data_IF_023681028080
#
_entry.id   IF_023681028080
#
_cell.length_a   1.000
_cell.length_b   1.000
_cell.length_c   1.000
_cell.angle_alpha   90.00
_cell.angle_beta   90.00
_cell.angle_gamma   90.00
#
_symmetry.space_group_name_H-M   'P 1'
#
loop_
_entity.id
_entity.type
_entity.pdbx_description
1 polymer ?
#
# COMPACT_ATOMS: atom_id res chain seq x y z
N UNK A 1 -5.34 -3.65 11.53
CA UNK A 1 -5.10 -4.16 10.54
C UNK A 1 -5.52 -4.45 9.16
N UNK A 2 -5.22 -4.98 8.04
CA UNK A 2 -6.32 -5.23 6.41
C UNK A 2 -7.30 -6.46 7.41
N UNK A 3 -8.89 -5.95 7.83
CA UNK A 3 -9.73 -6.86 8.39
C UNK A 3 -10.86 -7.36 7.60
N UNK A 4 -11.55 -8.43 7.29
CA UNK A 4 -12.69 -8.92 6.59
C UNK A 4 -13.57 -8.09 6.71
N UNK A 5 -14.41 -7.23 5.25
CA UNK A 5 -15.52 -6.69 5.59
C UNK A 5 -16.97 -7.70 6.17
N UNK A 6 -17.30 -6.54 6.50
CA UNK A 6 -18.57 -7.68 7.08
C UNK A 6 -19.14 -8.37 6.33
N UNK A 7 -19.42 -9.89 6.76
CA UNK A 7 -20.04 -10.45 5.66
C UNK A 7 -19.26 -11.09 4.60
N UNK A 8 -18.17 -11.12 4.50
CA UNK A 8 -17.19 -11.66 3.81
C UNK A 8 -15.98 -12.71 4.46
N UNK A 9 -15.56 -12.92 3.33
CA UNK A 9 -14.71 -13.99 3.61
C UNK A 9 -13.55 -14.05 2.22
N UNK A 10 -12.78 -13.02 2.34
CA UNK A 10 -11.73 -12.67 1.79
C UNK A 10 -10.85 -13.65 1.39
N UNK A 11 -10.31 -14.01 0.17
CA UNK A 11 -9.22 -14.67 -0.55
C UNK A 11 -7.82 -13.73 -0.86
N UNK A 12 -7.28 -13.33 0.13
CA UNK A 12 -5.87 -12.18 0.12
C UNK A 12 -5.04 -12.36 -1.15
N UNK A 13 -5.12 -11.11 -1.71
CA UNK A 13 -4.69 -11.49 -3.33
C UNK A 13 -2.63 -11.09 -2.50
N UNK A 14 -3.17 -9.90 -1.88
CA UNK A 14 -2.06 -9.38 -0.64
C UNK A 14 -2.21 -8.86 0.78
N UNK A 15 -0.91 -8.54 1.45
CA UNK A 15 -1.57 -7.86 2.67
C UNK A 15 -1.26 -6.35 2.41
N UNK A 16 -1.94 -6.11 2.73
CA UNK A 16 -2.36 -4.39 2.59
C UNK A 16 -1.51 -3.81 3.87
N UNK A 17 -0.71 -2.96 3.62
CA UNK A 17 -0.37 -2.24 4.99
C UNK A 17 -0.29 -0.14 4.70
N UNK A 18 -1.21 0.67 5.23
CA UNK A 18 -0.92 1.71 5.41
C UNK A 18 -0.16 2.48 6.73
N UNK A 19 1.10 2.98 6.16
CA UNK A 19 1.61 3.94 7.06
C UNK A 19 0.94 5.05 8.44
N UNK A 20 0.85 4.98 9.51
CA UNK A 20 -0.05 6.29 10.17
C UNK A 20 0.56 7.54 9.98
N UNK A 21 0.06 8.57 9.97
CA UNK A 21 0.53 9.88 10.17
C UNK A 21 1.29 9.74 11.56
N UNK A 22 1.98 10.62 11.97
CA UNK A 22 2.87 10.66 13.12
C UNK A 22 3.61 9.27 13.74
N UNK A 23 3.69 8.53 13.11
CA UNK A 23 4.53 7.36 13.78
C UNK A 23 6.08 7.50 13.60
N UNK A 24 6.65 8.39 13.04
CA UNK A 24 8.01 8.43 12.80
C UNK A 24 8.55 7.73 11.71
N UNK A 25 8.08 7.15 10.56
CA UNK A 25 8.56 6.76 9.97
C UNK A 25 7.39 6.86 8.17
N UNK A 26 7.96 7.05 7.48
CA UNK A 26 7.54 7.71 6.18
C UNK A 26 7.24 5.60 5.42
N UNK A 27 6.47 5.76 4.56
CA UNK A 27 6.02 4.21 3.67
C UNK A 27 7.24 4.47 2.80
N UNK A 28 7.99 5.46 2.23
CA UNK A 28 9.35 5.03 1.21
C UNK A 28 10.39 4.50 2.43
N UNK A 29 10.64 4.77 3.36
CA UNK A 29 11.62 4.21 4.47
C UNK A 29 10.71 2.59 4.96
N UNK A 30 9.58 2.40 5.20
CA UNK A 30 9.58 1.05 5.75
C UNK A 30 9.45 0.56 4.19
N UNK A 31 9.08 0.29 2.92
CA UNK A 31 9.58 0.44 1.89
C UNK A 31 10.68 -0.09 1.61
N UNK A 32 11.65 0.89 1.81
CA UNK A 32 13.76 0.70 1.40
C UNK A 32 14.06 -0.10 3.10
N UNK A 33 13.13 -0.23 3.92
CA UNK A 33 13.96 -1.27 4.68
C UNK A 33 13.69 -2.63 4.56
N UNK A 34 12.67 -2.77 4.14
CA UNK A 34 11.54 -4.32 3.62
C UNK A 34 12.73 -4.94 2.35
N UNK A 35 12.44 -4.39 1.40
CA UNK A 35 12.94 -4.35 0.04
C UNK A 35 14.57 -4.54 0.41
N UNK A 36 15.52 -3.62 0.88
CA UNK A 36 17.02 -4.20 1.44
C UNK A 36 16.85 -5.66 2.09
N UNK A 37 16.04 -5.91 3.13
CA UNK A 37 16.57 -7.33 3.51
C UNK A 37 15.84 -8.19 2.77
N UNK A 38 15.16 -8.09 0.81
CA UNK A 38 14.85 -9.12 0.06
C UNK A 38 13.35 -9.19 0.21
N UNK A 39 12.68 -8.56 1.14
CA UNK A 39 11.31 -8.47 0.89
C UNK A 39 10.61 -7.81 0.24
N UNK A 40 9.81 -8.32 -0.92
CA UNK A 40 9.28 -7.21 -1.76
C UNK A 40 8.44 -6.95 -1.18
N UNK A 41 8.31 -5.25 -1.87
CA UNK A 41 7.20 -4.42 -1.27
C UNK A 41 6.20 -3.83 -2.97
N UNK A 42 5.37 -3.73 -3.04
CA UNK A 42 4.79 -3.18 -4.27
C UNK A 42 3.65 -2.41 -3.66
N UNK A 43 3.35 -1.15 -4.66
CA UNK A 43 2.23 0.08 -3.96
C UNK A 43 1.09 -0.11 -4.68
N UNK A 44 0.19 -0.04 -4.25
CA UNK A 44 -1.98 -0.06 -4.55
C UNK A 44 -1.75 0.20 -5.86
N UNK A 45 -1.18 -0.55 -7.02
CA UNK A 45 -1.26 -0.41 -8.14
C UNK A 45 -1.03 1.05 -8.90
N UNK A 46 -1.78 1.75 -9.15
CA UNK A 46 -1.68 3.13 -9.53
C UNK A 46 -1.97 4.24 -8.02
N UNK A 47 -2.41 3.79 -7.27
CA UNK A 47 -3.13 4.13 -6.18
C UNK A 47 -3.67 5.53 -7.09
N UNK A 48 -3.14 6.82 -7.21
CA UNK A 48 -4.36 7.55 -7.46
C UNK A 48 -4.50 7.70 -8.88
N UNK A 49 -5.56 7.18 -9.86
CA UNK A 49 -5.19 6.77 -10.73
C UNK A 49 -5.35 8.36 -11.83
N UNK A 50 -5.76 9.48 -11.25
CA UNK A 50 -5.88 10.72 -11.89
C UNK A 50 -5.18 11.70 -11.63
N UNK A 51 -4.06 11.04 -11.22
CA UNK A 51 -2.75 11.88 -11.11
C UNK A 51 -1.12 11.53 -12.01
N UNK A 52 -1.65 10.22 -12.64
CA UNK A 52 -0.67 9.80 -12.97
C UNK A 52 -0.47 10.45 -14.60
N UNK A 53 0.52 10.60 -15.39
CA UNK A 53 0.95 11.55 -16.88
C UNK A 53 0.13 11.40 -17.88
N UNK A 54 -0.83 9.83 -17.71
CA UNK A 54 -1.87 9.47 -18.76
C UNK A 54 -3.26 10.35 -18.76
N UNK A 55 -3.35 10.95 -17.18
CA UNK A 55 -4.23 11.87 -16.86
C UNK A 55 -4.05 13.27 -17.08
N UNK A 56 -2.79 13.82 -17.56
CA UNK A 56 -2.56 15.44 -17.50
C UNK A 56 -3.09 15.85 -18.66
N UNK A 57 -3.42 15.82 -19.74
CA UNK A 57 -4.24 16.37 -20.84
C UNK A 57 -5.29 16.73 -20.11
N UNK A 58 -6.48 15.88 -19.27
CA UNK A 58 -7.74 15.46 -18.93
C UNK A 58 -7.85 16.77 -17.57
N UNK A 59 -6.70 16.56 -16.97
CA UNK A 59 -6.55 17.72 -15.58
C UNK A 59 -6.37 19.30 -16.44
N UNK A 60 -5.66 19.38 -17.21
CA UNK A 60 -5.10 19.94 -17.74
C UNK A 60 -6.59 21.17 -18.63
N UNK A 61 -7.44 20.41 -19.47
CA UNK A 61 -8.44 21.04 -19.95
C UNK A 61 -9.71 21.14 -19.12
N UNK A 62 -9.67 20.25 -17.71
CA UNK A 62 -11.03 19.88 -16.92
C UNK A 62 -11.84 19.24 -18.01
N UNK A 63 -11.93 18.32 -18.65
CA UNK A 63 -12.44 17.68 -19.38
C UNK A 63 -12.11 15.79 -19.50
N UNK A 64 -13.01 15.12 -19.63
CA UNK A 64 -12.96 13.41 -19.80
C UNK A 64 -13.49 13.03 -18.65
N UNK A 65 -13.20 13.38 -17.28
CA UNK A 65 -13.56 13.01 -16.61
C UNK A 65 -14.65 13.54 -15.70
N UNK A 66 -14.78 13.05 -14.42
CA UNK A 66 -15.48 13.72 -13.19
C UNK A 66 -14.91 12.80 -11.76
N UNK A 67 -14.66 14.01 -11.11
CA UNK A 67 -14.81 13.85 -9.19
C UNK A 67 -15.85 13.90 -8.48
N UNK A 68 -16.52 13.21 -7.69
CA UNK A 68 -17.47 13.47 -7.16
C UNK A 68 -17.20 13.58 -5.22
N UNK A 69 -17.13 15.05 -4.88
CA UNK A 69 -16.16 14.87 -3.43
C UNK A 69 -14.83 15.12 -3.53
N UNK A 70 -14.43 14.31 -2.92
CA UNK A 70 -13.04 14.76 -2.29
C UNK A 70 -12.42 13.10 -2.68
N UNK A 71 -11.14 12.75 -2.97
CA UNK A 71 -10.69 11.53 -2.49
C UNK A 71 -9.46 11.79 -2.12
N UNK A 72 -9.69 11.78 -0.90
CA UNK A 72 -8.67 12.50 0.39
C UNK A 72 -8.51 10.68 0.54
N UNK A 73 -9.00 10.01 0.63
CA UNK A 73 -8.40 7.97 0.89
C UNK A 73 -7.72 7.74 -0.37
N UNK A 74 -8.07 8.11 -1.60
CA UNK A 74 -7.56 7.58 -2.58
C UNK A 74 -6.15 8.25 -2.49
N UNK A 75 -5.60 9.01 -2.29
CA UNK A 75 -4.60 10.24 -1.98
C UNK A 75 -3.62 9.71 -1.08
N UNK A 76 -4.32 9.22 0.24
CA UNK A 76 -3.82 8.57 1.25
C UNK A 76 -3.44 7.08 0.91
N UNK A 77 -4.02 6.75 0.08
CA UNK A 77 -3.99 5.20 -0.56
C UNK A 77 -2.18 5.15 -1.28
N UNK A 78 -2.64 6.01 -2.27
CA UNK A 78 -1.20 6.50 -3.02
C UNK A 78 -0.18 6.96 -2.15
N UNK A 79 -0.01 7.80 -1.33
CA UNK A 79 0.91 8.08 -0.63
C UNK A 79 1.63 7.48 0.60
N UNK A 80 0.54 6.86 0.87
CA UNK A 80 1.19 5.74 2.54
C UNK A 80 1.12 4.37 2.40
N UNK A 81 0.69 3.70 1.29
CA UNK A 81 -0.04 2.04 1.35
C UNK A 81 1.23 1.76 0.37
N UNK A 82 1.12 0.35 0.80
CA UNK A 82 1.99 -0.32 0.11
C UNK A 82 1.11 -1.79 0.86
N UNK A 83 1.39 -3.31 -0.23
CA UNK A 83 1.86 -4.63 0.33
C UNK A 83 2.55 -5.18 -0.16
N UNK A 84 2.75 -6.38 0.83
CA UNK A 84 3.60 -8.08 1.28
C UNK A 84 2.83 -8.74 0.19
N UNK A 85 3.69 -9.56 0.04
CA UNK A 85 2.90 -11.34 -0.74
C UNK A 85 2.57 -12.12 0.65
N UNK A 86 1.45 -12.36 0.36
CA UNK A 86 0.54 -13.76 1.53
C UNK A 86 0.43 -15.05 0.42
N UNK A 87 0.83 -15.47 -0.85
CA UNK A 87 1.21 -16.06 -1.97
C UNK A 87 1.02 -17.66 -0.98
N UNK A 88 0.25 -18.87 -1.59
CA UNK A 88 0.63 -19.95 -1.03
C UNK A 88 1.82 -20.84 -0.96
N UNK A 89 2.87 -20.39 -1.64
CA UNK A 89 3.76 -20.80 -1.75
C UNK A 89 4.97 -20.04 -0.79
N UNK A 90 4.54 -19.23 0.15
CA UNK A 90 5.04 -18.56 1.07
C UNK A 90 5.22 -19.31 2.85
N UNK A 91 6.73 -20.00 3.76
CA UNK A 91 6.44 -20.73 4.49
C UNK A 91 6.36 -19.74 5.63
N UNK A 92 6.27 -20.68 6.81
CA UNK A 92 5.93 -20.22 8.29
C UNK A 92 6.95 -19.38 8.51
N UNK A 93 8.44 -19.84 8.12
CA UNK A 93 9.62 -18.94 8.30
C UNK A 93 9.72 -17.76 7.73
N UNK A 94 9.28 -17.69 6.48
CA UNK A 94 9.12 -16.26 5.66
C UNK A 94 8.38 -15.46 6.20
N UNK A 95 7.17 -15.56 6.46
CA UNK A 95 5.81 -14.89 7.31
C UNK A 95 6.67 -14.59 8.46
N UNK A 96 7.63 -15.28 9.16
CA UNK A 96 7.55 -14.73 11.00
C UNK A 96 9.12 -13.70 10.05
N UNK A 97 9.57 -14.19 9.09
CA UNK A 97 10.94 -13.26 9.25
C UNK A 97 10.45 -11.70 8.10
N UNK A 98 9.05 -11.91 7.47
CA UNK A 98 8.19 -10.36 7.38
C UNK A 98 7.91 -9.61 8.41
N UNK A 99 7.40 -10.42 9.40
CA UNK A 99 6.82 -10.13 10.51
C UNK A 99 7.86 -9.40 11.41
N UNK A 100 8.66 -9.45 11.68
CA UNK A 100 9.93 -9.18 12.58
C UNK A 100 10.36 -8.12 11.68
N UNK A 101 10.84 -8.41 10.36
CA UNK A 101 11.34 -7.04 9.42
C UNK A 101 10.39 -5.97 9.42
N UNK A 102 9.18 -6.19 9.66
CA UNK A 102 8.46 -4.98 9.72
C UNK A 102 8.00 -4.61 11.45
N UNK A 103 8.48 -5.05 12.31
CA UNK A 103 8.29 -5.01 13.38
C UNK A 103 9.62 -3.82 13.38
N UNK A 104 11.17 -4.27 13.35
CA UNK A 104 12.23 -3.85 13.35
C UNK A 104 11.88 -2.27 12.56
N UNK A 105 11.27 -2.54 11.29
CA UNK A 105 10.98 -1.44 10.79
C UNK A 105 10.26 -0.54 11.60
N UNK A 106 9.78 -0.62 12.37
CA UNK A 106 8.85 0.43 12.83
C UNK A 106 9.64 0.77 14.57
N UNK A 107 10.62 0.25 14.85
CA UNK A 107 11.38 0.13 15.80
C UNK A 107 10.69 -0.49 17.07
N UNK A 108 9.86 -1.75 16.86
CA UNK A 108 9.56 -2.79 17.98
C UNK A 108 10.11 -3.93 17.70
#
# INVERSE_FOLDING_TARGET
LPEATANSDPSWFGFLLTVRPGGGRSREKMVNHLEGKGIQTRMLFAGNLIKHPCFDDMRRTGSGYRVVGELETTDRIMRDTFWVGVYPGMSEEMLAFIIQSVRDGVGR
#
